data_IF_373939799076
#
_entry.id   IF_373939799076
#
_cell.length_a   1.000
_cell.length_b   1.000
_cell.length_c   1.000
_cell.angle_alpha   90.00
_cell.angle_beta   90.00
_cell.angle_gamma   90.00
#
_symmetry.space_group_name_H-M   'P 1'
#
loop_
_entity.id
_entity.type
_entity.pdbx_description
1 polymer ?
#
# COMPACT_ATOMS: atom_id res chain seq x y z
N UNK A 1 25.42 -4.59 1.57
CA UNK A 1 26.12 -5.80 1.16
C UNK A 1 26.03 -5.67 0.02
N UNK A 2 24.96 -5.79 -1.17
CA UNK A 2 25.12 -6.01 -2.24
C UNK A 2 25.40 -4.40 -2.99
N UNK A 3 24.61 -3.54 -2.49
CA UNK A 3 24.57 -2.41 -3.33
C UNK A 3 25.86 -1.69 -2.76
N UNK A 4 26.91 -1.80 -1.78
CA UNK A 4 28.12 -1.43 -1.31
C UNK A 4 29.26 -2.37 -2.24
N UNK A 5 28.76 -3.53 -2.50
CA UNK A 5 30.22 -4.16 -3.53
C UNK A 5 29.85 -3.85 -4.77
N UNK A 6 29.08 -2.84 -5.34
CA UNK A 6 28.40 -2.88 -6.93
C UNK A 6 29.61 -2.08 -6.83
N UNK A 7 30.78 -1.01 -7.04
CA UNK A 7 31.58 -1.09 -7.55
C UNK A 7 32.96 -1.58 -7.60
N UNK A 8 32.71 -2.48 -7.03
CA UNK A 8 33.83 -4.22 -6.95
C UNK A 8 33.73 -4.77 -8.72
N UNK A 9 33.07 -5.07 -8.67
CA UNK A 9 32.20 -6.10 -10.22
C UNK A 9 31.58 -5.69 -11.22
N UNK A 10 31.86 -5.65 -12.53
CA UNK A 10 31.25 -5.12 -13.60
C UNK A 10 30.14 -5.27 -13.90
N UNK A 11 29.57 -6.06 -12.98
CA UNK A 11 27.91 -5.79 -12.86
C UNK A 11 27.67 -6.68 -11.97
N UNK A 12 26.05 -6.02 -11.42
CA UNK A 12 25.00 -6.08 -10.29
C UNK A 12 25.21 -8.03 -10.21
N UNK A 13 24.83 -8.45 -11.62
CA UNK A 13 24.65 -10.05 -11.56
C UNK A 13 26.18 -10.85 -11.11
N UNK A 14 27.30 -9.83 -11.54
CA UNK A 14 28.38 -10.85 -10.94
C UNK A 14 28.47 -10.53 -9.30
N UNK A 15 28.05 -9.37 -8.99
CA UNK A 15 28.03 -9.18 -7.15
C UNK A 15 26.89 -10.32 -6.63
N UNK A 16 25.88 -10.44 -6.82
CA UNK A 16 24.89 -11.65 -6.86
C UNK A 16 25.46 -13.05 -6.83
N UNK A 17 26.36 -13.40 -7.94
CA UNK A 17 26.58 -14.44 -7.91
C UNK A 17 27.59 -14.77 -6.87
N UNK A 18 28.71 -13.66 -6.45
CA UNK A 18 29.85 -14.06 -5.81
C UNK A 18 29.25 -13.80 -4.10
N UNK A 19 28.31 -13.12 -3.64
CA UNK A 19 27.53 -12.94 -2.49
C UNK A 19 26.82 -14.10 -2.24
N UNK A 20 26.27 -14.55 -3.24
CA UNK A 20 24.68 -15.83 -2.95
C UNK A 20 25.58 -16.87 -2.01
N UNK A 21 26.52 -17.54 -2.76
CA UNK A 21 27.13 -18.71 -1.72
C UNK A 21 27.70 -18.11 -0.37
N UNK A 22 27.99 -17.11 -0.12
CA UNK A 22 28.87 -16.50 1.41
C UNK A 22 27.58 -16.32 1.82
N UNK A 23 26.11 -15.98 1.83
CA UNK A 23 25.29 -16.20 2.85
C UNK A 23 24.21 -17.26 2.62
N UNK A 24 24.31 -18.55 1.96
CA UNK A 24 24.02 -19.83 1.91
C UNK A 24 22.29 -19.55 0.70
N UNK A 25 22.14 -18.93 0.13
CA UNK A 25 21.12 -18.98 -1.13
C UNK A 25 21.24 -18.45 -2.13
N UNK A 26 20.42 -19.37 -3.13
CA UNK A 26 21.18 -19.12 -4.48
C UNK A 26 20.82 -17.92 -4.97
N UNK A 27 21.58 -17.54 -6.50
CA UNK A 27 22.06 -16.04 -6.60
C UNK A 27 20.50 -15.56 -6.94
N UNK A 28 19.35 -16.60 -7.49
CA UNK A 28 18.18 -16.41 -7.94
C UNK A 28 17.09 -15.84 -6.73
N UNK A 29 17.37 -16.07 -5.74
CA UNK A 29 16.90 -15.61 -4.22
C UNK A 29 17.50 -14.08 -4.12
N UNK A 30 18.56 -14.40 -4.08
CA UNK A 30 19.39 -12.92 -3.59
C UNK A 30 19.09 -12.00 -4.89
N UNK A 31 18.66 -12.17 -6.33
CA UNK A 31 18.22 -11.37 -7.26
C UNK A 31 16.91 -10.94 -6.97
N UNK A 32 15.80 -11.48 -6.63
CA UNK A 32 14.44 -10.90 -5.78
C UNK A 32 14.63 -10.19 -5.21
N UNK A 33 15.13 -10.72 -3.69
CA UNK A 33 15.69 -9.68 -2.85
C UNK A 33 16.25 -8.30 -3.26
N UNK A 34 17.19 -8.36 -3.99
CA UNK A 34 17.69 -6.48 -4.72
C UNK A 34 16.94 -6.20 -4.92
N UNK A 35 16.20 -6.78 -6.40
CA UNK A 35 15.13 -6.42 -6.69
C UNK A 35 13.69 -5.58 -6.16
N UNK A 36 13.28 -6.41 -4.62
CA UNK A 36 12.38 -6.15 -3.98
C UNK A 36 12.57 -4.73 -3.45
N UNK A 37 14.48 -5.08 -2.73
CA UNK A 37 14.70 -3.60 -2.16
C UNK A 37 14.91 -2.89 -2.80
N UNK A 38 15.06 -3.03 -4.03
CA UNK A 38 15.52 -1.19 -4.90
C UNK A 38 13.42 -0.54 -5.53
N UNK A 39 12.63 -1.50 -5.41
CA UNK A 39 11.42 -0.80 -5.29
C UNK A 39 11.01 -0.54 -4.18
N UNK A 40 11.27 -0.88 -3.06
CA UNK A 40 11.08 -0.65 -1.38
C UNK A 40 12.12 0.56 -1.20
N UNK A 41 13.16 0.77 -2.11
CA UNK A 41 14.05 2.03 -1.73
C UNK A 41 13.64 3.00 -2.96
N UNK A 42 12.79 3.09 -3.79
CA UNK A 42 12.17 3.79 -4.50
C UNK A 42 13.05 4.36 -6.02
N UNK A 43 13.75 3.37 -5.95
CA UNK A 43 14.19 3.39 -7.78
C UNK A 43 13.86 2.54 -8.93
N UNK A 44 12.74 2.46 -8.44
CA UNK A 44 12.08 1.49 -9.62
C UNK A 44 10.86 1.32 -9.86
N UNK A 45 10.44 2.12 -10.88
CA UNK A 45 9.19 2.63 -11.87
C UNK A 45 7.54 2.15 -11.51
N UNK A 46 7.08 3.33 -11.45
CA UNK A 46 5.77 3.03 -11.38
C UNK A 46 4.96 2.04 -10.37
N UNK A 47 5.39 1.55 -9.10
CA UNK A 47 4.91 0.74 -7.79
C UNK A 47 4.56 1.29 -6.95
N UNK A 48 3.31 1.67 -6.33
CA UNK A 48 3.02 1.68 -4.86
C UNK A 48 4.40 0.80 -3.53
N UNK A 49 4.88 1.03 -2.74
CA UNK A 49 5.41 0.70 -2.14
C UNK A 49 4.51 -0.25 -1.11
N UNK A 50 5.46 -0.95 -0.73
CA UNK A 50 4.83 -2.56 0.06
C UNK A 50 3.71 -1.27 1.44
N UNK A 51 4.19 -0.44 1.82
CA UNK A 51 3.66 0.47 3.09
C UNK A 51 2.45 1.37 2.33
N UNK A 52 2.67 2.24 1.08
CA UNK A 52 1.94 2.82 0.29
C UNK A 52 0.89 2.10 0.43
N UNK A 53 0.58 0.85 -0.31
CA UNK A 53 -0.37 -0.42 -0.44
C UNK A 53 -0.59 -0.64 0.71
N UNK A 54 -0.55 -0.85 1.92
CA UNK A 54 -0.80 -1.03 3.29
C UNK A 54 -1.70 0.28 3.52
N UNK A 55 -1.36 1.24 3.84
CA UNK A 55 -2.00 2.56 4.22
C UNK A 55 -2.92 3.05 3.23
N UNK A 56 -2.93 2.35 1.73
CA UNK A 56 -3.87 2.69 0.66
C UNK A 56 -5.58 1.59 1.25
N UNK A 57 -4.92 0.34 1.39
CA UNK A 57 -6.24 -0.48 1.72
C UNK A 57 -6.84 -0.20 3.13
N UNK A 58 -5.97 0.51 4.19
CA UNK A 58 -6.05 1.17 5.13
C UNK A 58 -7.43 2.59 5.30
N UNK A 59 -6.95 3.21 4.09
CA UNK A 59 -7.36 4.38 3.86
C UNK A 59 -9.40 4.19 3.21
N UNK A 60 -9.00 3.03 2.24
CA UNK A 60 -10.57 2.75 1.10
C UNK A 60 -10.83 2.04 2.35
N UNK A 61 -10.65 1.34 3.38
CA UNK A 61 -11.75 0.64 4.60
C UNK A 61 -11.91 1.85 5.75
N UNK A 62 -11.62 2.45 5.44
CA UNK A 62 -12.01 3.59 6.50
C UNK A 62 -13.21 4.48 5.13
N UNK A 63 -12.55 5.19 4.37
CA UNK A 63 -13.74 5.77 3.28
C UNK A 63 -14.83 4.91 3.16
N UNK A 64 -15.20 3.87 3.34
CA UNK A 64 -16.43 2.88 3.09
C UNK A 64 -17.09 2.95 4.12
N UNK A 65 -16.03 3.06 5.46
CA UNK A 65 -16.83 3.13 6.92
C UNK A 65 -17.63 4.28 7.33
N UNK A 66 -16.93 5.50 6.20
CA UNK A 66 -17.22 6.82 6.45
C UNK A 66 -18.38 7.08 5.74
N UNK A 67 -18.51 6.51 4.51
CA UNK A 67 -19.75 6.87 3.63
C UNK A 67 -21.08 5.99 4.24
N UNK A 68 -20.73 4.52 4.72
CA UNK A 68 -21.90 3.80 5.24
C UNK A 68 -22.52 4.67 6.40
N UNK A 69 -21.52 5.42 7.16
CA UNK A 69 -21.62 6.28 8.27
C UNK A 69 -22.41 7.46 8.38
N UNK A 70 -22.37 8.20 6.43
CA UNK A 70 -22.92 9.26 6.14
C UNK A 70 -24.58 9.19 5.56
N UNK A 71 -24.50 7.90 4.61
CA UNK A 71 -25.68 7.14 4.31
C UNK A 71 -26.63 7.02 5.19
N UNK A 72 -26.41 6.64 6.54
CA UNK A 72 -27.22 6.23 7.86
C UNK A 72 -27.88 7.89 7.97
N UNK A 73 -26.57 8.54 8.44
CA UNK A 73 -26.82 9.92 9.01
C UNK A 73 -27.93 10.55 7.52
N UNK A 74 -27.95 10.69 6.79
CA UNK A 74 -28.57 11.27 5.56
C UNK A 74 -30.08 10.58 5.69
N UNK A 75 -30.39 9.82 5.88
CA UNK A 75 -31.67 8.53 5.69
C UNK A 75 -31.91 8.82 6.91
N UNK A 76 -31.53 9.15 8.20
CA UNK A 76 -31.99 9.62 9.64
C UNK A 76 -32.46 11.02 9.23
N UNK A 77 -31.58 12.15 9.01
CA UNK A 77 -32.08 13.54 8.45
C UNK A 77 -33.53 13.55 7.46
N UNK A 78 -33.42 13.01 6.35
CA UNK A 78 -34.64 12.61 5.68
C UNK A 78 -35.82 12.48 6.40
N UNK A 79 -35.82 11.13 7.37
CA UNK A 79 -36.84 10.75 8.24
C UNK A 79 -36.73 11.76 9.33
N UNK A 80 -36.49 11.96 10.00
CA UNK A 80 -36.61 13.25 10.85
C UNK A 80 -37.37 14.53 9.94
N UNK A 81 -36.65 14.95 9.15
CA UNK A 81 -37.28 15.71 8.44
C UNK A 81 -38.88 15.57 7.84
N UNK A 82 -39.12 14.92 7.71
CA UNK A 82 -40.99 14.22 7.11
C UNK A 82 -41.72 14.16 8.48
N UNK A 83 -40.57 13.28 9.58
CA UNK A 83 -41.41 13.59 10.41
C UNK A 83 -42.13 14.94 11.31
N UNK A 84 -41.19 16.06 10.63
CA UNK A 84 -41.57 17.32 11.66
C UNK A 84 -42.41 18.02 10.78
N UNK A 85 -42.28 18.01 9.34
CA UNK A 85 -43.10 18.46 8.21
C UNK A 85 -44.74 17.86 8.46
N UNK A 86 -44.74 16.09 8.47
CA UNK A 86 -46.16 15.69 9.51
C UNK A 86 -46.64 16.27 10.08
N UNK A 87 -46.06 16.42 11.14
CA UNK A 87 -46.42 17.28 12.52
C UNK A 87 -46.80 18.29 12.56
N UNK A 88 -46.23 19.77 11.91
CA UNK A 88 -46.89 20.96 11.69
C UNK A 88 -47.92 20.85 10.81
N UNK A 89 -48.06 20.04 9.96
CA UNK A 89 -48.95 19.83 9.08
C UNK A 89 -51.07 19.41 9.33
N UNK A 90 -50.42 18.76 10.64
CA UNK A 90 -51.40 18.77 11.51
C UNK A 90 -51.89 19.52 12.80
N UNK A 91 -51.40 20.22 12.08
CA UNK A 91 -51.74 21.66 13.67
C UNK A 91 -52.45 22.68 12.54
#
# INVERSE_FOLDING_TARGET
MVLESQGEYDSQWATICSIAPKIGCTPETLRVWVRQHERDTGGGDEGLTTVERQRLKELERENRELRRSNDILRQASAYFAKAEFDRLWKK
#
